data_IF_227626195090
#
_entry.id   IF_227626195090
#
_cell.length_a   1.000
_cell.length_b   1.000
_cell.length_c   1.000
_cell.angle_alpha   90.00
_cell.angle_beta   90.00
_cell.angle_gamma   90.00
#
_symmetry.space_group_name_H-M   'P 1'
#
loop_
_entity.id
_entity.type
_entity.pdbx_description
1 polymer ?
#
# COMPACT_ATOMS: atom_id res chain seq x y z
N UNK A 1 -4.55 13.46 -20.32
CA UNK A 1 -4.18 12.44 -19.66
C UNK A 1 -3.37 11.15 -20.09
N UNK A 2 -2.08 11.00 -19.63
CA UNK A 2 -1.13 9.61 -19.88
C UNK A 2 -1.76 8.71 -19.52
N UNK A 3 -2.99 8.08 -19.67
CA UNK A 3 -3.23 6.81 -19.37
C UNK A 3 -1.91 5.65 -19.14
N UNK A 4 -0.72 4.94 -18.41
CA UNK A 4 -0.16 3.59 -18.84
C UNK A 4 -0.60 2.28 -18.54
N UNK A 5 -2.01 1.95 -19.29
CA UNK A 5 -2.29 0.75 -18.96
C UNK A 5 -1.31 -0.25 -19.08
N UNK A 6 -0.45 -0.43 -19.38
CA UNK A 6 0.79 -1.26 -19.00
C UNK A 6 1.32 -1.19 -18.00
N UNK A 7 1.65 -0.28 -17.35
CA UNK A 7 2.49 0.00 -15.74
C UNK A 7 2.31 -1.15 -15.24
N UNK A 8 3.35 -2.09 -14.50
CA UNK A 8 3.54 -2.81 -13.48
C UNK A 8 4.04 -2.60 -12.48
N UNK A 9 4.76 -1.51 -11.97
CA UNK A 9 5.56 -0.85 -11.31
C UNK A 9 5.55 0.47 -10.79
N UNK A 10 5.42 0.74 -10.32
CA UNK A 10 5.02 2.29 -9.51
C UNK A 10 5.55 2.51 -7.86
N UNK A 11 6.10 3.56 -8.07
CA UNK A 11 7.03 3.73 -6.76
C UNK A 11 6.67 5.45 -6.65
N UNK A 12 6.18 5.53 -5.36
CA UNK A 12 5.36 7.04 -5.17
C UNK A 12 6.30 7.86 -3.85
N UNK A 13 7.44 8.67 -3.92
CA UNK A 13 8.24 8.78 -3.05
C UNK A 13 7.94 10.78 -2.69
N UNK A 14 8.50 10.60 -1.64
CA UNK A 14 7.88 12.03 -1.24
C UNK A 14 6.81 12.80 -1.09
N UNK A 15 5.43 12.02 -0.54
CA UNK A 15 4.20 12.62 -0.89
C UNK A 15 3.83 12.87 0.89
N UNK A 16 4.56 14.01 1.05
CA UNK A 16 4.36 14.67 2.25
C UNK A 16 2.84 15.14 2.44
N UNK A 17 2.06 15.43 1.57
CA UNK A 17 0.54 14.87 1.82
C UNK A 17 -0.22 13.87 1.81
N UNK A 18 -0.98 13.40 2.30
CA UNK A 18 -1.82 12.79 2.49
C UNK A 18 -2.97 12.82 1.60
N UNK A 19 -3.01 13.92 0.92
CA UNK A 19 -4.09 14.86 -0.18
C UNK A 19 -3.22 13.85 -1.54
N UNK A 20 -2.16 13.96 -1.47
CA UNK A 20 -2.04 12.98 -2.78
C UNK A 20 -2.39 11.66 -2.55
N UNK A 21 -2.04 10.77 -2.08
CA UNK A 21 -2.28 9.60 -2.20
C UNK A 21 -3.70 9.39 -2.43
N UNK A 22 -5.00 10.19 -1.68
CA UNK A 22 -6.09 10.35 -2.10
C UNK A 22 -6.72 10.31 -3.39
N UNK A 23 -5.55 11.46 -3.86
CA UNK A 23 -5.32 11.68 -5.22
C UNK A 23 -4.85 10.74 -6.39
N UNK A 24 -4.13 10.22 -5.77
CA UNK A 24 -3.69 8.73 -6.18
C UNK A 24 -4.31 7.95 -6.05
N UNK A 25 -5.35 7.26 -4.96
CA UNK A 25 -6.19 6.06 -5.09
C UNK A 25 -7.40 5.56 -5.77
N UNK A 26 -7.84 7.23 -5.96
CA UNK A 26 -9.15 6.80 -7.46
C UNK A 26 -7.90 6.60 -8.86
N UNK A 27 -7.04 7.24 -8.74
CA UNK A 27 -6.36 6.98 -9.73
C UNK A 27 -5.25 5.55 -10.27
N UNK A 28 -4.81 4.94 -9.47
CA UNK A 28 -4.50 4.05 -9.04
C UNK A 28 -5.08 2.69 -9.68
N UNK A 29 -6.93 2.48 -9.45
CA UNK A 29 -7.66 1.75 -10.11
C UNK A 29 -7.98 2.10 -11.51
N UNK A 30 -7.33 2.70 -11.96
CA UNK A 30 -7.05 2.76 -13.53
C UNK A 30 -5.63 2.47 -14.02
N UNK A 31 -4.82 1.71 -13.53
CA UNK A 31 -3.77 0.82 -13.99
C UNK A 31 -4.28 -0.83 -12.75
N UNK A 32 -4.95 -1.10 -14.23
CA UNK A 32 -5.47 -2.22 -14.00
C UNK A 32 -4.64 -3.87 -14.16
N UNK A 33 -3.22 -2.98 -14.62
CA UNK A 33 -1.90 -3.98 -15.18
C UNK A 33 -0.78 -3.96 -13.37
N UNK A 34 -0.99 -3.40 -12.52
CA UNK A 34 -0.36 -2.98 -11.83
C UNK A 34 0.16 -3.95 -10.61
N UNK A 35 0.93 -4.29 -10.53
CA UNK A 35 1.24 -5.47 -9.78
C UNK A 35 2.22 -4.90 -8.67
N UNK A 36 3.56 -4.14 -8.58
CA UNK A 36 4.12 -3.45 -7.63
C UNK A 36 3.77 -2.53 -7.59
N UNK A 37 4.00 -2.18 -6.27
CA UNK A 37 3.85 -0.88 -5.59
C UNK A 37 4.42 -0.52 -4.12
N UNK A 38 5.26 0.68 -4.30
CA UNK A 38 6.02 1.05 -3.25
C UNK A 38 5.56 2.18 -3.04
N UNK A 39 5.34 2.39 -1.54
CA UNK A 39 5.41 4.16 -1.25
C UNK A 39 6.21 4.51 0.02
N UNK A 40 6.26 5.77 -0.26
CA UNK A 40 7.55 6.22 0.99
C UNK A 40 6.99 7.83 1.23
N UNK A 41 7.04 7.85 2.63
CA UNK A 41 7.02 9.15 3.24
C UNK A 41 5.53 9.87 3.46
N UNK A 42 4.71 8.69 3.81
CA UNK A 42 3.49 9.38 4.28
C UNK A 42 3.28 9.66 5.86
N UNK A 43 2.03 10.59 6.29
CA UNK A 43 2.34 10.56 7.31
C UNK A 43 0.48 10.26 7.72
N UNK A 44 0.24 9.29 7.75
CA UNK A 44 -0.69 8.49 7.93
C UNK A 44 -0.84 7.81 9.30
N UNK A 45 -1.71 7.51 9.85
CA UNK A 45 -1.80 6.62 10.61
C UNK A 45 -2.73 5.32 10.78
N UNK A 46 -3.06 5.27 9.49
CA UNK A 46 -3.74 3.99 9.07
C UNK A 46 -3.44 3.58 7.88
N UNK A 47 -2.87 2.67 7.18
CA UNK A 47 -2.96 2.32 5.99
C UNK A 47 -3.65 0.81 5.30
N UNK A 48 -3.79 0.83 4.18
CA UNK A 48 -4.71 1.80 3.35
C UNK A 48 -5.94 2.68 4.04
N UNK A 49 -6.30 3.79 3.62
CA UNK A 49 -7.29 4.40 4.28
C UNK A 49 -8.64 4.54 3.88
N UNK A 50 -9.31 4.14 4.98
CA UNK A 50 -10.91 3.95 4.58
C UNK A 50 -11.26 4.41 4.03
N UNK A 51 -11.79 3.27 2.87
CA UNK A 51 -12.55 3.87 1.42
C UNK A 51 -11.42 4.25 0.49
N UNK A 52 -10.14 4.12 0.41
CA UNK A 52 -9.21 4.10 -0.83
C UNK A 52 -8.69 2.81 -0.28
N UNK A 53 -8.91 1.86 -2.26
CA UNK A 53 -8.51 0.56 -1.96
C UNK A 53 -7.06 0.95 -3.18
N UNK A 54 -6.56 -0.24 -2.82
CA UNK A 54 -5.35 -0.20 -3.32
C UNK A 54 -6.02 -1.64 -4.81
N UNK A 55 -5.09 -1.30 -5.95
CA UNK A 55 -5.27 -2.29 -6.96
C UNK A 55 -5.26 -3.78 -6.46
N UNK A 56 -6.32 -4.10 -7.07
CA UNK A 56 -6.40 -6.00 -6.38
C UNK A 56 -5.57 -6.57 -7.28
N UNK A 57 -4.83 -6.19 -8.04
CA UNK A 57 -3.57 -7.20 -9.01
C UNK A 57 -2.04 -6.41 -8.42
N UNK A 58 -2.36 -5.92 -7.02
CA UNK A 58 -0.97 -6.10 -6.67
C UNK A 58 -0.23 -7.72 -5.92
N UNK A 59 0.59 -7.73 -6.82
CA UNK A 59 1.63 -8.90 -6.12
C UNK A 59 2.57 -8.15 -5.18
N UNK A 60 2.81 -7.39 -4.68
CA UNK A 60 4.05 -7.05 -4.43
C UNK A 60 3.75 -5.16 -3.62
N UNK A 61 3.82 -5.21 -2.32
CA UNK A 61 3.34 -3.70 -1.95
C UNK A 61 4.82 -3.89 -0.88
N UNK A 62 4.94 -2.56 -0.78
CA UNK A 62 5.88 -1.73 0.20
C UNK A 62 5.77 -0.43 0.51
N UNK A 63 5.91 -0.47 1.71
CA UNK A 63 5.35 0.88 2.44
C UNK A 63 7.03 1.11 3.50
N UNK A 64 7.09 2.20 2.95
CA UNK A 64 8.51 2.85 3.54
C UNK A 64 8.46 4.18 4.24
N UNK A 65 9.20 4.37 5.13
CA UNK A 65 9.34 5.81 6.13
C UNK A 65 7.77 6.46 6.22
N UNK A 66 7.00 5.64 7.14
CA UNK A 66 5.53 6.48 7.35
C UNK A 66 5.70 6.67 8.43
N UNK A 67 6.03 7.90 8.57
CA UNK A 67 6.52 7.93 10.42
C UNK A 67 5.49 7.85 11.35
N UNK A 68 4.36 8.09 10.99
CA UNK A 68 3.01 7.82 11.75
C UNK A 68 2.08 7.17 11.89
N UNK A 69 2.22 5.61 10.99
CA UNK A 69 1.84 4.41 10.36
C UNK A 69 1.86 3.91 11.65
N UNK A 70 0.63 3.51 12.67
CA UNK A 70 0.29 3.29 13.72
C UNK A 70 -0.35 1.63 13.80
N UNK A 71 -0.89 1.27 12.54
CA UNK A 71 -1.60 0.50 12.08
C UNK A 71 -2.00 0.03 10.51
N UNK A 72 -2.39 -0.76 10.40
CA UNK A 72 -2.99 -1.05 8.81
C UNK A 72 -4.16 -1.51 8.70
N UNK A 73 -5.39 -1.16 7.77
CA UNK A 73 -6.20 -1.87 7.31
C UNK A 73 -6.05 -2.89 7.00
N UNK A 74 -6.65 -3.98 7.88
CA UNK A 74 -6.61 -5.10 7.75
C UNK A 74 -7.58 -5.93 6.35
N UNK A 75 -9.23 -4.97 7.29
CA UNK A 75 -9.78 -5.29 6.10
C UNK A 75 -9.86 -5.19 4.13
N UNK A 76 -8.96 -4.22 4.05
CA UNK A 76 -8.25 -3.39 2.71
C UNK A 76 -7.15 -4.38 2.31
N UNK A 77 -6.82 -4.75 3.23
CA UNK A 77 -4.92 -5.83 3.01
C UNK A 77 -5.90 -7.08 2.61
N UNK A 78 -6.86 -7.91 3.00
CA UNK A 78 -7.29 -8.99 2.56
C UNK A 78 -8.15 -8.93 0.98
N UNK A 79 -8.49 -8.12 0.72
CA UNK A 79 -8.58 -7.93 -1.04
C UNK A 79 -7.54 -8.11 -1.24
N UNK A 80 -6.40 -8.01 -1.47
CA UNK A 80 -4.89 -8.16 -2.38
C UNK A 80 -5.08 -9.65 -2.22
N UNK A 81 -5.86 -10.07 -2.78
CA UNK A 81 -6.02 -11.76 -3.24
C UNK A 81 -4.71 -12.17 -4.35
N UNK A 82 -4.07 -11.09 -4.58
CA UNK A 82 -2.90 -11.94 -5.61
C UNK A 82 -1.16 -11.47 -4.68
N UNK A 83 -1.95 -10.91 -3.51
CA UNK A 83 -0.22 -10.05 -2.48
C UNK A 83 0.48 -10.98 -2.17
N UNK A 84 1.66 -11.50 -2.73
CA UNK A 84 2.68 -12.68 -2.23
C UNK A 84 3.68 -11.98 -1.54
N UNK A 85 4.08 -10.56 -1.78
CA UNK A 85 4.89 -9.73 -0.58
C UNK A 85 4.47 -8.47 -0.17
N UNK A 86 4.80 -8.36 0.94
CA UNK A 86 4.41 -7.09 1.88
C UNK A 86 5.98 -6.67 2.61
N UNK A 87 6.23 -5.65 2.59
CA UNK A 87 7.62 -4.99 2.76
C UNK A 87 6.92 -3.63 3.66
N UNK A 88 7.65 -3.29 4.77
CA UNK A 88 7.22 -2.42 5.85
C UNK A 88 8.72 -2.71 6.16
N UNK A 89 8.96 -0.96 6.37
CA UNK A 89 10.26 -0.72 6.21
C UNK A 89 10.28 0.58 6.95
N UNK A 90 10.93 0.98 7.99
CA UNK A 90 11.76 2.77 8.68
C UNK A 90 10.11 3.08 8.99
N UNK A 91 8.96 2.15 9.50
CA UNK A 91 7.89 2.61 10.55
C UNK A 91 7.64 2.65 12.01
N UNK A 92 8.19 4.05 11.96
CA UNK A 92 8.85 3.50 13.69
C UNK A 92 7.74 3.45 14.71
N UNK A 93 6.22 4.20 14.29
CA UNK A 93 5.24 4.26 15.37
C UNK A 93 3.99 2.63 14.97
N UNK A 94 4.55 2.03 14.20
CA UNK A 94 3.72 0.15 13.35
C UNK A 94 3.72 -0.16 15.33
N UNK A 95 2.92 0.11 15.88
CA UNK A 95 2.74 -0.73 17.26
C UNK A 95 1.97 -2.15 17.05
N UNK A 96 1.21 -2.62 15.96
CA UNK A 96 0.60 -3.80 15.57
C UNK A 96 0.23 -4.19 14.09
N UNK A 97 0.06 -5.31 14.14
CA UNK A 97 -0.32 -5.68 12.26
C UNK A 97 -2.07 -6.37 12.47
N UNK A 98 -2.73 -6.29 11.77
CA UNK A 98 -3.99 -5.84 11.53
C UNK A 98 -4.45 -7.41 12.52
N UNK A 99 -5.91 -7.29 13.41
CA UNK A 99 -6.22 -8.70 13.91
C UNK A 99 -7.49 -9.04 13.23
N UNK A 100 -7.65 -8.80 12.01
CA UNK A 100 -8.39 -9.16 10.88
C UNK A 100 -7.69 -10.41 9.91
N UNK A 101 -6.49 -10.54 10.42
CA UNK A 101 -5.25 -10.60 9.57
C UNK A 101 -4.48 -10.31 8.72
N UNK A 102 -3.84 -11.00 7.67
CA UNK A 102 -2.69 -10.28 6.46
C UNK A 102 -3.60 -11.60 5.16
N UNK A 103 -3.60 -11.25 4.15
CA UNK A 103 -3.85 -11.77 2.82
C UNK A 103 -3.42 -13.38 2.53
N UNK A 104 -4.20 -13.90 2.18
CA UNK A 104 -3.87 -15.46 1.88
C UNK A 104 -3.21 -15.94 1.54
N UNK A 105 -2.77 -14.86 0.22
CA UNK A 105 -1.70 -15.03 -0.52
C UNK A 105 -0.25 -14.86 -0.20
N UNK A 106 -0.37 -14.31 0.78
CA UNK A 106 0.83 -13.49 1.53
C UNK A 106 2.36 -14.73 1.69
N UNK A 107 3.29 -14.63 1.16
CA UNK A 107 4.28 -15.76 1.22
C UNK A 107 5.33 -14.97 1.54
N UNK A 108 5.29 -13.90 2.23
CA UNK A 108 6.75 -12.93 2.60
C UNK A 108 5.99 -11.47 3.12
N UNK A 109 6.26 -11.78 4.54
CA UNK A 109 6.15 -10.60 5.50
C UNK A 109 7.72 -9.88 5.65
N UNK A 110 8.23 -8.31 5.36
CA UNK A 110 8.96 -8.21 6.02
C UNK A 110 9.02 -6.83 6.91
N UNK A 111 9.44 -6.65 8.23
CA UNK A 111 9.02 -5.87 8.85
C UNK A 111 10.38 -5.10 9.42
N UNK A 112 10.91 -4.22 9.35
CA UNK A 112 12.40 -3.33 9.22
C UNK A 112 12.50 -2.14 9.31
#
# INVERSE_FOLDING_TARGET
EVLLPKLRSLVISNSTSGELLNRLSRSLFKFSCLTRLAIEGLAVECFPVAGEGLPTSLTSLTIWEFGKLRELDGEALLRLKYLTQLHIRRCPELERLPEEGLPPSLGELLIV
#
